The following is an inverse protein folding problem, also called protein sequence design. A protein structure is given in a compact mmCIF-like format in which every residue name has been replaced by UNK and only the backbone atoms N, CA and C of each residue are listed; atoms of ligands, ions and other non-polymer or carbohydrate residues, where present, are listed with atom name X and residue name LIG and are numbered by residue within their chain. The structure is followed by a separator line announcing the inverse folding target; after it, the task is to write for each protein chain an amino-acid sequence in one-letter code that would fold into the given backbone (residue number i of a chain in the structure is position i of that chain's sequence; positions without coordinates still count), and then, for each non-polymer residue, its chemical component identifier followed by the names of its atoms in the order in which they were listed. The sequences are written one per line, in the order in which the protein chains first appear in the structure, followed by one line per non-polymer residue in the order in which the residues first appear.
data_IF_577331349306
#
_entry.id   IF_577331349306
#
_cell.length_a   1.000
_cell.length_b   1.000
_cell.length_c   1.000
_cell.angle_alpha   90.00
_cell.angle_beta   90.00
_cell.angle_gamma   90.00
#
_symmetry.space_group_name_H-M   'P 1'
#
loop_
_entity.id
_entity.type
_entity.pdbx_description
1 polymer ?
#
# COMPACT_ATOMS: atom_id res chain seq x y z
N UNK A 1 -6.14 9.29 15.39
CA UNK A 1 -6.04 8.67 14.13
C UNK A 1 -6.87 9.25 12.73
N UNK A 2 -6.14 9.44 11.64
CA UNK A 2 -7.04 9.94 10.39
C UNK A 2 -7.50 8.60 9.67
N UNK A 3 -8.41 8.14 9.47
CA UNK A 3 -8.56 7.20 8.73
C UNK A 3 -8.93 7.47 7.26
N UNK A 4 -8.09 7.03 6.43
CA UNK A 4 -8.30 7.35 4.87
C UNK A 4 -9.75 5.81 4.37
N UNK A 5 -10.17 6.07 3.47
CA UNK A 5 -10.92 4.94 3.05
C UNK A 5 -9.82 4.28 2.22
N UNK A 6 -8.62 4.46 1.39
CA UNK A 6 -7.92 3.82 0.79
C UNK A 6 -7.45 3.21 1.22
N UNK A 7 -6.35 3.16 2.83
CA UNK A 7 -5.88 2.59 3.51
C UNK A 7 -6.40 1.73 3.70
N UNK A 8 -7.88 1.62 4.57
CA UNK A 8 -8.52 0.61 5.07
C UNK A 8 -8.97 -0.71 3.53
N UNK A 9 -9.15 0.06 2.51
CA UNK A 9 -9.38 -1.06 1.20
C UNK A 9 -7.93 -1.96 1.39
N UNK A 10 -7.06 -1.32 1.24
CA UNK A 10 -5.56 -2.00 1.28
C UNK A 10 -5.23 -3.00 2.47
N UNK A 11 -5.68 -2.33 3.88
CA UNK A 11 -5.16 -3.35 4.94
C UNK A 11 -6.07 -4.12 4.84
N UNK A 12 -7.46 -4.40 4.70
CA UNK A 12 -8.35 -5.41 4.53
C UNK A 12 -8.48 -6.27 3.43
N UNK A 13 -7.69 -5.62 2.06
CA UNK A 13 -7.84 -6.34 0.98
C UNK A 13 -6.49 -7.72 0.23
N UNK A 14 -5.41 -6.69 1.59
CA UNK A 14 -4.07 -7.43 1.09
C UNK A 14 -4.17 -8.76 1.12
N UNK A 15 -3.20 -9.50 0.54
CA UNK A 15 -3.23 -11.48 0.64
C UNK A 15 -2.32 -11.70 1.17
N UNK A 16 -2.78 -11.76 2.73
CA UNK A 16 -1.61 -12.03 3.96
C UNK A 16 -1.37 -13.29 4.23
N UNK A 17 -1.69 -14.72 3.61
CA UNK A 17 -2.28 -15.55 4.14
C UNK A 17 -0.86 -16.49 4.18
N UNK A 18 0.60 -16.22 3.40
CA UNK A 18 1.74 -16.72 3.26
C UNK A 18 3.07 -15.67 4.09
N UNK A 19 2.83 -14.39 4.41
CA UNK A 19 3.40 -13.33 4.54
C UNK A 19 4.09 -13.77 5.92
N UNK A 20 4.99 -13.86 6.48
CA UNK A 20 6.09 -13.91 7.89
C UNK A 20 6.60 -12.45 7.89
N UNK A 21 6.98 -11.67 6.87
CA UNK A 21 7.24 -10.42 7.06
C UNK A 21 6.73 -9.80 5.80
N UNK A 22 6.27 -8.35 6.48
CA UNK A 22 5.53 -7.38 5.69
C UNK A 22 6.30 -6.21 5.71
N UNK A 23 6.44 -5.01 4.82
CA UNK A 23 6.78 -3.76 5.45
C UNK A 23 5.41 -2.98 4.32
N UNK A 24 5.19 -2.16 5.44
CA UNK A 24 4.06 -0.73 5.26
C UNK A 24 4.93 0.46 4.95
N UNK A 25 4.94 0.89 3.50
CA UNK A 25 6.07 2.43 2.88
C UNK A 25 4.98 2.95 3.08
N UNK A 26 5.41 4.10 3.59
CA UNK A 26 4.55 5.18 4.04
C UNK A 26 3.67 4.93 4.84
N UNK A 27 3.80 4.75 5.96
CA UNK A 27 3.10 3.95 6.89
C UNK A 27 2.18 4.97 7.25
N UNK A 28 2.40 5.98 7.44
CA UNK A 28 1.45 7.43 7.73
C UNK A 28 1.43 7.38 9.57
N UNK A 29 -0.04 7.29 10.18
CA UNK A 29 -0.32 6.96 11.12
C UNK A 29 -0.36 5.37 11.51
N UNK A 30 0.42 4.67 11.25
CA UNK A 30 0.16 3.07 11.01
C UNK A 30 -0.87 2.31 10.88
N UNK A 31 -2.21 2.71 10.06
CA UNK A 31 -3.33 1.98 9.82
C UNK A 31 -3.27 0.70 9.27
N UNK A 32 -2.11 0.70 8.49
CA UNK A 32 -2.08 -0.44 7.38
C UNK A 32 -1.67 -1.34 8.36
N UNK A 33 -0.22 -1.18 8.53
CA UNK A 33 0.16 -1.84 9.64
C UNK A 33 -0.29 -3.03 10.93
N UNK A 34 -1.56 -1.98 11.28
CA UNK A 34 -2.54 -2.51 12.21
C UNK A 34 -3.25 -3.34 11.65
N UNK A 35 -4.03 -3.05 10.80
CA UNK A 35 -4.95 -3.62 10.21
C UNK A 35 -4.03 -5.14 9.58
N UNK A 36 -3.11 -5.48 8.95
CA UNK A 36 -2.22 -6.19 8.38
C UNK A 36 -1.63 -7.06 9.64
N UNK A 37 -1.33 -6.72 11.68
CA UNK A 37 -1.45 -7.04 12.27
C UNK A 37 -2.67 -7.96 12.82
N UNK A 38 -3.65 -7.70 12.64
CA UNK A 38 -4.78 -8.20 12.85
C UNK A 38 -5.29 -9.34 11.53
N UNK A 39 -5.15 -9.16 10.87
CA UNK A 39 -5.34 -10.44 9.85
C UNK A 39 -4.15 -11.65 9.84
N UNK A 40 -2.91 -11.27 10.11
CA UNK A 40 -1.71 -12.00 10.10
C UNK A 40 -1.31 -12.69 11.41
N UNK A 41 -1.05 -14.57 10.74
CA UNK A 41 -0.21 -15.07 12.50
C UNK A 41 0.49 -14.20 13.09
N UNK A 42 0.39 -14.53 14.65
CA UNK A 42 0.92 -14.06 15.59
C UNK A 42 2.59 -14.17 15.42
N UNK A 43 3.47 -15.10 14.63
CA UNK A 43 4.33 -15.06 13.65
C UNK A 43 4.58 -14.07 13.22
N UNK A 44 4.05 -13.65 12.55
CA UNK A 44 4.56 -12.25 11.27
C UNK A 44 4.82 -11.44 12.23
N UNK A 45 5.95 -10.76 11.16
CA UNK A 45 6.51 -9.11 12.18
C UNK A 45 6.02 -8.58 10.65
N UNK A 46 5.82 -7.09 11.27
CA UNK A 46 5.60 -5.38 10.58
C UNK A 46 6.57 -4.95 10.65
N UNK A 47 7.36 -4.48 9.39
CA UNK A 47 7.90 -2.95 9.46
C UNK A 47 7.30 -2.36 9.06
N UNK A 48 7.28 -0.82 9.64
CA UNK A 48 6.49 0.16 9.18
C UNK A 48 7.28 1.14 8.82
N UNK A 49 7.57 1.97 7.54
CA UNK A 49 8.29 2.76 7.52
C UNK A 49 7.78 3.92 7.44
N UNK A 50 8.19 5.44 7.38
CA UNK A 50 7.70 6.54 7.44
C UNK A 50 8.75 7.90 7.35
N UNK A 51 8.54 8.57 6.15
CA UNK A 51 9.30 9.73 6.51
C UNK A 51 9.31 10.65 7.33
N UNK A 52 7.77 11.09 7.10
CA UNK A 52 8.01 12.38 8.29
C UNK A 52 7.60 11.68 9.76
N UNK A 53 8.71 12.22 10.80
CA UNK A 53 9.02 12.15 11.94
C UNK A 53 7.59 12.35 12.77
N UNK A 54 6.85 13.19 12.68
CA UNK A 54 5.53 13.42 13.51
C UNK A 54 4.73 11.76 13.99
N UNK A 55 4.56 11.82 12.05
CA UNK A 55 3.53 10.73 11.63
C UNK A 55 3.73 9.36 11.95
N UNK A 56 5.37 9.30 11.64
CA UNK A 56 5.94 7.89 12.53
C UNK A 56 5.94 7.87 14.12
N UNK A 57 6.18 8.81 14.50
CA UNK A 57 5.98 8.80 15.97
C UNK A 57 4.14 8.37 16.29
N UNK A 58 3.55 9.15 15.89
CA UNK A 58 2.22 8.72 15.90
C UNK A 58 1.46 7.47 15.46
N UNK A 59 2.21 6.69 14.60
CA UNK A 59 2.07 4.86 14.81
C UNK A 59 2.83 4.33 15.42
N UNK A 60 4.22 5.03 16.09
CA UNK A 60 4.47 4.12 17.18
C UNK A 60 3.64 4.18 18.52
N UNK A 61 3.24 5.35 18.80
CA UNK A 61 2.19 5.62 20.06
C UNK A 61 0.46 4.29 19.32
N UNK A 62 0.15 4.55 17.98
CA UNK A 62 -0.93 3.46 17.79
C UNK A 62 -0.27 2.59 17.71
N UNK A 63 0.90 1.95 17.72
CA UNK A 63 1.17 0.08 17.36
C UNK A 63 1.49 -0.13 18.94
N UNK A 64 2.27 1.10 19.63
CA UNK A 64 2.15 0.85 21.46
C UNK A 64 0.90 0.61 22.01
N UNK A 65 -0.29 1.05 21.54
CA UNK A 65 -1.39 1.26 21.99
C UNK A 65 -1.94 -0.22 21.84
N UNK A 66 -1.63 -1.09 20.97
CA UNK A 66 -2.11 -1.91 20.42
C UNK A 66 -2.07 -3.36 21.16
N UNK A 67 -3.07 -4.79 20.82
CA UNK A 67 -2.84 -5.66 21.19
C UNK A 67 -1.35 -6.06 20.21
N UNK A 68 -0.82 -5.68 19.36
CA UNK A 68 0.66 -5.98 18.52
C UNK A 68 1.77 -5.34 18.78
N UNK A 69 1.85 -4.70 19.95
CA UNK A 69 2.98 -4.02 20.04
C UNK A 69 4.61 -4.24 19.43
N UNK A 70 4.33 -5.51 19.81
CA UNK A 70 6.04 -6.39 19.48
C UNK A 70 5.82 -6.83 18.23
N UNK A 71 4.92 -6.73 17.67
CA UNK A 71 4.89 -7.11 15.92
C UNK A 71 5.43 -6.08 15.18
N UNK A 72 4.96 -4.54 15.37
CA UNK A 72 4.89 -3.52 14.69
C UNK A 72 6.39 -2.78 15.03
N UNK A 73 7.20 -2.58 14.01
CA UNK A 73 8.61 -1.89 14.13
C UNK A 73 8.03 -0.57 13.78
N UNK A 74 8.35 0.43 14.07
CA UNK A 74 8.24 1.58 12.92
C UNK A 74 9.34 2.44 12.37
N UNK A 75 9.77 2.36 11.75
CA UNK A 75 11.08 3.70 11.17
C UNK A 75 10.91 4.72 11.27
N UNK A 76 11.46 6.08 11.43
CA UNK A 76 11.48 7.49 10.75
C UNK A 76 12.23 7.00 10.07
N UNK A 77 12.12 6.65 8.68
CA UNK A 77 13.67 6.66 7.83
C UNK A 77 13.19 6.65 6.05
N UNK A 78 14.05 6.60 5.12
CA UNK A 78 13.82 7.60 3.99
C UNK A 78 13.42 5.71 3.58
N UNK A 79 12.61 5.32 2.55
CA UNK A 79 12.82 4.14 2.55
C UNK A 79 13.74 3.23 1.24
N UNK A 80 14.46 5.01 0.59
CA UNK A 80 15.67 4.43 -0.12
C UNK A 80 16.63 4.24 0.75
N UNK A 81 17.11 4.77 1.48
CA UNK A 81 18.01 4.01 2.70
C UNK A 81 17.65 2.57 3.25
N UNK A 82 16.81 2.40 3.63
CA UNK A 82 15.90 0.99 3.99
C UNK A 82 16.30 0.12 2.89
N UNK A 83 16.36 0.20 1.61
CA UNK A 83 16.42 -0.40 0.68
C UNK A 83 17.55 -0.63 -0.10
N UNK A 84 18.22 0.38 0.63
CA UNK A 84 19.65 -0.04 0.91
C UNK A 84 20.86 -0.45 1.32
N UNK A 85 20.16 -0.58 2.69
CA UNK A 85 20.72 -1.04 4.26
C UNK A 85 20.69 -2.30 4.48
N UNK A 86 19.43 -3.00 3.64
CA UNK A 86 18.52 -4.48 4.00
C UNK A 86 18.31 -5.06 2.86
N UNK A 87 18.40 -6.71 2.84
CA UNK A 87 18.57 -7.38 1.45
C UNK A 87 17.11 -7.68 1.74
N UNK A 88 16.66 -8.12 0.36
CA UNK A 88 15.10 -8.38 0.51
C UNK A 88 14.98 -9.58 1.11
N UNK A 89 13.83 -9.48 2.20
CA UNK A 89 12.75 -10.34 3.29
C UNK A 89 11.48 -10.28 3.40
N UNK A 90 10.80 -9.84 2.27
CA UNK A 90 9.30 -9.49 2.51
C UNK A 90 8.59 -10.17 1.64
N UNK A 91 7.62 -10.96 2.46
CA UNK A 91 6.96 -11.58 1.65
C UNK A 91 4.97 -10.94 0.86
N UNK A 92 5.10 -9.36 1.63
CA UNK A 92 4.81 -8.79 1.12
C UNK A 92 5.01 -7.63 1.80
N UNK A 93 4.75 -6.09 0.39
CA UNK A 93 4.91 -5.20 0.76
C UNK A 93 3.52 -4.40 0.62
N UNK A 94 3.21 -3.41 1.20
CA UNK A 94 2.25 -2.60 0.57
C UNK A 94 2.24 -1.01 0.97
N UNK A 95 1.92 -0.57 -0.13
CA UNK A 95 1.92 1.25 0.20
C UNK A 95 0.75 1.65 -0.37
N UNK A 96 0.29 2.74 0.22
CA UNK A 96 -0.79 3.90 0.09
C UNK A 96 -0.26 5.15 -0.30
N UNK A 97 1.03 4.89 -1.52
CA UNK A 97 1.67 6.21 -1.84
C UNK A 97 0.82 6.98 -2.01
N UNK A 98 1.26 8.90 -2.10
CA UNK A 98 0.39 9.61 -2.27
C UNK A 98 0.44 9.99 -3.82
N UNK A 99 -0.51 10.64 -4.28
CA UNK A 99 -1.25 10.21 -6.05
C UNK A 99 -0.09 11.61 -6.60
N UNK A 100 1.00 11.28 -7.02
CA UNK A 100 2.07 12.05 -7.15
C UNK A 100 2.08 12.23 -8.87
N UNK A 101 1.71 13.09 -9.22
CA UNK A 101 1.89 13.92 -10.39
C UNK A 101 3.16 14.84 -10.38
N UNK A 102 4.38 15.02 -11.00
CA UNK A 102 5.28 15.92 -10.99
C UNK A 102 4.37 16.86 -11.79
N UNK A 103 3.81 18.00 -11.37
CA UNK A 103 3.08 19.04 -12.89
C UNK A 103 4.58 19.37 -13.25
N UNK A 104 4.24 19.14 -14.51
CA UNK A 104 5.42 20.06 -15.32
C UNK A 104 6.69 20.46 -15.28
N UNK A 105 7.65 20.46 -16.52
CA UNK A 105 8.65 20.65 -16.22
C UNK A 105 8.76 22.20 -16.12
N UNK A 106 9.41 22.93 -14.96
CA UNK A 106 9.81 24.06 -15.09
C UNK A 106 11.71 23.68 -15.22
N UNK A 107 12.49 24.46 -15.96
CA UNK A 107 13.73 24.27 -16.04
C UNK A 107 14.32 25.29 -15.18
N UNK A 108 14.77 24.68 -14.03
CA UNK A 108 15.66 25.33 -13.29
C UNK A 108 17.04 24.37 -12.44
N UNK A 109 18.13 24.11 -12.70
CA UNK A 109 19.10 23.38 -12.51
C UNK A 109 19.32 22.75 -10.86
N UNK A 110 19.08 24.08 -9.92
CA UNK A 110 19.24 24.14 -8.93
C UNK A 110 17.78 23.51 -7.98
N UNK A 111 16.89 23.28 -8.47
CA UNK A 111 15.59 22.47 -8.10
C UNK A 111 15.63 20.55 -7.82
N UNK A 112 16.70 20.37 -8.43
CA UNK A 112 17.59 18.94 -8.89
C UNK A 112 17.77 17.89 -7.94
N UNK A 113 18.47 18.43 -6.84
CA UNK A 113 18.75 18.06 -5.54
C UNK A 113 17.34 18.47 -4.77
N UNK A 114 16.58 19.37 -4.58
CA UNK A 114 15.29 19.11 -3.65
C UNK A 114 14.41 17.81 -4.54
N UNK A 115 14.42 17.64 -5.81
CA UNK A 115 14.09 16.55 -5.88
C UNK A 115 14.30 15.06 -5.48
N UNK A 116 15.26 14.98 -5.23
CA UNK A 116 16.10 13.49 -4.46
C UNK A 116 15.05 13.27 -3.29
N UNK A 117 14.63 14.67 -2.43
CA UNK A 117 14.42 14.57 -1.33
C UNK A 117 13.24 14.69 -1.08
N UNK A 118 12.04 14.97 -2.12
CA UNK A 118 10.91 15.41 -2.02
C UNK A 118 9.77 14.85 -2.27
N UNK A 119 9.89 13.51 -2.88
CA UNK A 119 8.76 12.75 -3.37
C UNK A 119 8.90 11.45 -4.41
N UNK A 120 8.47 10.46 -3.03
CA UNK A 120 8.61 8.93 -3.61
C UNK A 120 8.24 9.01 -5.17
N UNK A 121 8.43 8.93 -6.03
CA UNK A 121 8.13 9.07 -7.64
C UNK A 121 7.61 7.12 -7.69
N UNK A 122 6.31 6.58 -8.72
CA UNK A 122 6.54 5.50 -8.95
C UNK A 122 7.71 4.45 -9.46
N UNK A 123 8.64 5.17 -10.22
CA UNK A 123 9.84 4.50 -10.75
C UNK A 123 10.78 3.82 -9.16
N UNK A 124 10.54 5.00 -8.43
CA UNK A 124 11.52 4.60 -7.51
C UNK A 124 10.66 3.82 -5.96
N UNK A 125 9.72 3.99 -5.95
CA UNK A 125 8.91 3.24 -4.87
C UNK A 125 8.85 1.69 -5.36
N UNK A 126 8.70 1.59 -6.85
CA UNK A 126 8.49 0.11 -7.38
C UNK A 126 10.16 -0.49 -7.78
N UNK A 127 11.10 0.55 -7.51
CA UNK A 127 13.01 -0.09 -7.33
C UNK A 127 12.83 -0.76 -6.09
N UNK A 128 12.49 0.68 -4.88
CA UNK A 128 12.61 0.28 -3.49
C UNK A 128 12.19 -1.01 -3.04
N UNK A 129 10.78 -1.65 -3.28
CA UNK A 129 10.29 -2.71 -3.84
C UNK A 129 10.93 -3.93 -3.86
N UNK A 130 11.05 -3.34 -5.14
CA UNK A 130 11.99 -4.69 -6.01
C UNK A 130 13.50 -4.99 -5.43
N UNK A 131 13.79 -4.27 -4.68
CA UNK A 131 15.27 -4.34 -3.41
C UNK A 131 14.78 -5.37 -2.29
N UNK A 132 13.53 -5.12 -2.02
CA UNK A 132 13.07 -5.27 -0.54
C UNK A 132 12.36 -6.77 -0.27
N UNK A 133 12.04 -7.02 -1.43
CA UNK A 133 10.75 -7.98 -2.06
C UNK A 133 11.53 -9.79 -1.73
N UNK A 134 10.96 -10.35 -1.14
CA UNK A 134 11.47 -11.50 -1.43
C UNK A 134 11.25 -12.52 -2.89
N UNK A 135 11.67 -13.83 -2.96
CA UNK A 135 11.35 -14.60 -4.06
C UNK A 135 9.85 -14.87 -3.89
N UNK A 136 9.05 -14.59 -4.91
CA UNK A 136 7.41 -14.89 -4.80
C UNK A 136 6.85 -14.24 -3.82
N UNK A 137 7.67 -12.98 -3.68
CA UNK A 137 6.47 -12.46 -2.61
C UNK A 137 5.91 -11.05 -3.61
N UNK A 138 4.69 -10.38 -2.71
CA UNK A 138 3.86 -9.45 -3.62
C UNK A 138 4.14 -7.95 -3.18
N UNK A 139 3.91 -7.09 -4.18
CA UNK A 139 4.03 -5.60 -3.88
C UNK A 139 2.30 -5.05 -4.26
N UNK A 140 1.70 -4.72 -2.75
CA UNK A 140 0.42 -4.24 -2.94
C UNK A 140 0.19 -2.46 -3.21
N UNK A 141 -1.00 -2.11 -3.61
CA UNK A 141 -0.85 -0.69 -4.02
C UNK A 141 -2.25 -0.31 -3.85
N UNK A 142 -2.65 0.85 -3.45
CA UNK A 142 -3.91 1.68 -3.70
C UNK A 142 -3.87 2.73 -4.38
N UNK A 143 -4.49 2.96 -5.63
CA UNK A 143 -4.25 4.19 -6.08
C UNK A 143 -5.64 4.48 -7.05
N UNK A 144 -5.53 5.82 -7.15
CA UNK A 144 -6.74 6.28 -8.28
C UNK A 144 -6.72 5.31 -9.42
N UNK A 145 -7.86 4.77 -10.17
CA UNK A 145 -8.21 4.00 -11.18
C UNK A 145 -6.95 4.79 -12.53
N UNK A 146 -7.22 5.96 -13.10
CA UNK A 146 -6.14 6.52 -13.92
C UNK A 146 -4.93 6.40 -13.56
N UNK A 147 -4.32 6.85 -12.62
CA UNK A 147 -3.27 6.39 -12.07
C UNK A 147 -2.60 5.26 -11.97
N UNK A 148 -3.47 4.11 -11.81
CA UNK A 148 -3.23 2.60 -11.45
C UNK A 148 -2.77 2.07 -13.00
N UNK A 149 -3.34 2.55 -14.17
CA UNK A 149 -3.10 2.04 -15.03
C UNK A 149 -1.65 2.28 -15.74
N UNK A 150 -1.53 3.47 -15.26
CA UNK A 150 -0.21 4.19 -15.84
C UNK A 150 0.78 3.61 -15.12
N UNK A 151 0.71 3.12 -13.59
CA UNK A 151 1.53 2.61 -12.42
C UNK A 151 1.44 0.83 -13.48
N UNK A 152 0.76 0.38 -13.56
CA UNK A 152 0.76 -1.09 -14.13
C UNK A 152 1.74 -0.81 -15.51
N UNK A 153 1.63 -0.14 -16.50
CA UNK A 153 2.25 0.17 -17.65
C UNK A 153 3.95 0.51 -17.28
N UNK A 154 3.98 1.33 -16.23
CA UNK A 154 5.28 1.49 -16.30
C UNK A 154 6.26 0.16 -14.87
N UNK A 155 5.55 -0.75 -14.28
CA UNK A 155 5.78 -1.84 -13.38
C UNK A 155 6.37 -2.67 -14.47
N UNK A 156 5.26 -3.32 -15.47
CA UNK A 156 5.70 -3.92 -16.58
C UNK A 156 7.07 -3.89 -17.52
N UNK A 157 7.39 -2.27 -17.49
CA UNK A 157 8.98 -1.98 -18.18
C UNK A 157 9.77 -2.60 -17.02
N UNK A 158 9.83 -2.33 -16.13
CA UNK A 158 10.34 -2.85 -14.89
C UNK A 158 10.42 -4.20 -14.60
N UNK A 159 10.00 -5.28 -15.28
CA UNK A 159 9.97 -6.68 -14.71
C UNK A 159 8.52 -7.31 -14.01
N UNK A 160 8.00 -6.02 -13.46
CA UNK A 160 6.73 -6.76 -12.39
C UNK A 160 5.68 -6.67 -12.92
N UNK A 161 4.66 -8.24 -12.74
CA UNK A 161 3.35 -8.52 -13.15
C UNK A 161 2.44 -8.78 -12.35
N UNK A 162 1.13 -8.10 -13.20
CA UNK A 162 -0.17 -7.73 -12.22
C UNK A 162 -0.27 -9.30 -11.79
N UNK A 163 -0.49 -9.48 -10.55
CA UNK A 163 -1.06 -10.65 -9.95
C UNK A 163 -2.23 -10.42 -9.40
N UNK A 164 -2.68 -9.50 -9.31
CA UNK A 164 -4.34 -9.43 -8.72
C UNK A 164 -4.30 -8.15 -9.09
N UNK A 165 -6.17 -7.75 -9.28
CA UNK A 165 -6.87 -5.84 -9.19
C UNK A 165 -7.53 -5.99 -8.74
N UNK A 166 -8.24 -5.23 -7.83
CA UNK A 166 -9.94 -4.43 -7.71
C UNK A 166 -10.24 -3.29 -8.58
N UNK A 167 -10.79 -3.42 -8.99
CA UNK A 167 -11.71 -2.46 -10.10
C UNK A 167 -12.23 -1.63 -9.22
N UNK A 168 -12.55 -0.40 -8.58
CA UNK A 168 -13.28 0.19 -7.49
C UNK A 168 -14.04 1.45 -7.75
N UNK A 169 -15.51 1.23 -7.45
CA UNK A 169 -16.51 2.26 -8.02
C UNK A 169 -17.36 2.48 -6.31
N UNK A 170 -18.18 4.12 -6.93
CA UNK A 170 -18.77 4.30 -5.65
C UNK A 170 -20.16 2.94 -5.45
N UNK A 171 -20.65 2.81 -7.28
CA UNK A 171 -21.87 2.10 -6.79
C UNK A 171 -22.22 1.89 -8.64
N UNK A 172 -23.15 0.35 -8.72
CA UNK A 172 -22.95 0.47 -10.16
C UNK A 172 -22.78 1.38 -11.41
N UNK A 173 -22.86 1.30 -12.38
CA UNK A 173 -23.17 2.18 -13.78
C UNK A 173 -22.27 3.45 -13.35
N UNK A 174 -21.43 3.57 -11.94
CA UNK A 174 -20.64 4.86 -12.09
C UNK A 174 -18.97 4.38 -12.09
N UNK A 175 -18.39 5.70 -13.04
CA UNK A 175 -17.24 5.32 -12.82
C UNK A 175 -15.91 4.70 -12.12
N UNK A 176 -15.11 3.83 -12.58
CA UNK A 176 -13.85 3.43 -11.84
C UNK A 176 -13.34 4.56 -10.80
N UNK A 177 -13.02 4.64 -9.83
CA UNK A 177 -12.20 5.73 -9.00
C UNK A 177 -11.03 5.30 -8.42
N UNK A 178 -10.93 4.35 -8.06
CA UNK A 178 -9.91 3.73 -7.12
C UNK A 178 -9.60 1.69 -7.96
N UNK A 179 -8.29 1.77 -7.84
CA UNK A 179 -7.88 0.23 -8.37
C UNK A 179 -6.53 -0.47 -6.69
N UNK A 180 -6.87 -1.62 -6.07
CA UNK A 180 -6.04 -2.58 -5.59
C UNK A 180 -5.43 -2.89 -6.30
N UNK A 181 -4.35 -2.97 -6.34
CA UNK A 181 -3.28 -3.50 -7.30
C UNK A 181 -2.55 -4.69 -6.50
N UNK A 182 -2.06 -5.49 -6.79
CA UNK A 182 -0.89 -7.06 -6.32
C UNK A 182 -0.23 -7.01 -7.66
N UNK A 183 1.50 -6.42 -7.59
CA UNK A 183 2.46 -7.01 -8.41
C UNK A 183 2.91 -7.76 -7.77
N UNK A 184 3.51 -8.96 -8.98
CA UNK A 184 4.78 -9.91 -8.69
C UNK A 184 6.04 -9.60 -9.68
N UNK A 185 7.32 -10.33 -9.27
CA UNK A 185 8.38 -10.18 -9.71
C UNK A 185 8.11 -11.71 -11.05
N UNK A 186 7.60 -12.25 -10.71
CA UNK A 186 7.59 -13.48 -11.16
C UNK A 186 6.29 -13.03 -12.16
N UNK A 187 6.19 -13.98 -13.34
CA UNK A 187 5.21 -13.83 -14.72
C UNK A 187 3.99 -14.54 -13.79
N UNK A 188 2.94 -14.27 -13.65
CA UNK A 188 1.56 -15.13 -13.32
C UNK A 188 0.28 -14.73 -13.99
N UNK A 189 -0.91 -15.35 -14.14
CA UNK A 189 -1.68 -15.04 -14.50
C UNK A 189 -2.78 -14.50 -13.85
N UNK A 190 -2.92 -12.88 -14.00
CA UNK A 190 -4.01 -11.76 -13.44
C UNK A 190 -5.34 -12.30 -13.29
N UNK A 191 -5.71 -11.82 -12.12
CA UNK A 191 -6.95 -11.99 -11.55
C UNK A 191 -7.47 -10.16 -11.27
N UNK A 192 -8.61 -10.36 -12.21
CA UNK A 192 -8.95 -9.15 -12.50
C UNK A 192 -10.63 -9.46 -11.46
N UNK A 193 -10.82 -8.29 -10.45
CA UNK A 193 -12.67 -8.18 -9.73
C UNK A 193 -12.71 -6.51 -9.84
N UNK A 194 -13.83 -6.77 -9.79
CA UNK A 194 -15.07 -5.42 -9.74
C UNK A 194 -15.36 -5.54 -8.16
N UNK A 195 -15.82 -4.32 -7.42
CA UNK A 195 -16.30 -3.82 -6.51
C UNK A 195 -17.13 -2.39 -6.42
N UNK A 196 -18.08 -2.79 -6.45
CA UNK A 196 -19.12 -1.42 -5.96
C UNK A 196 -19.21 -1.08 -4.73
N UNK A 197 -19.29 -0.03 -3.93
CA UNK A 197 -18.88 0.33 -2.51
C UNK A 197 -20.31 0.62 -1.77
N UNK A 198 -21.32 0.75 -2.56
CA UNK A 198 -22.29 0.96 -2.53
C UNK A 198 -23.69 0.12 -3.74
N UNK A 199 -24.86 -0.53 -3.14
CA UNK A 199 -25.72 -1.11 -4.12
C UNK A 199 -26.10 0.05 -5.02
N UNK A 200 -27.36 -0.41 -5.62
CA UNK A 200 -28.48 0.35 -6.48
C UNK A 200 -29.28 1.53 -5.26
N UNK A 201 -29.58 0.95 -4.25
CA UNK A 201 -30.35 1.54 -3.23
C UNK A 201 -29.29 2.92 -2.20
N UNK A 202 -28.11 2.56 -2.62
CA UNK A 202 -27.51 3.24 -1.76
C UNK A 202 -26.59 3.10 -0.71
N UNK A 203 -26.92 1.74 0.04
CA UNK A 203 -26.68 1.30 1.04
C UNK A 203 -24.93 0.87 0.71
N UNK A 204 -24.30 0.23 1.68
CA UNK A 204 -23.04 -0.10 1.55
C UNK A 204 -23.51 -1.72 0.97
N UNK A 205 -22.60 -1.93 -0.11
CA UNK A 205 -22.98 -3.93 -0.58
C UNK A 205 -22.16 -4.50 0.41
N UNK A 206 -23.62 -5.08 0.11
CA UNK A 206 -22.68 -6.55 1.22
C UNK A 206 -20.97 -7.09 0.67
N UNK A 207 -20.31 -7.41 -0.46
CA UNK A 207 -19.21 -7.57 -0.90
C UNK A 207 -18.24 -6.43 0.01
N UNK A 208 -18.44 -5.21 -0.03
CA UNK A 208 -18.00 -4.49 0.70
C UNK A 208 -17.90 -4.24 2.43
N UNK A 209 -19.18 -4.64 2.97
CA UNK A 209 -18.81 -4.60 4.31
C UNK A 209 -18.60 -6.38 5.00
N UNK A 210 -18.68 -7.25 4.11
CA UNK A 210 -17.74 -8.42 4.27
C UNK A 210 -16.20 -7.89 4.23
N UNK A 211 -15.65 -7.13 3.39
CA UNK A 211 -14.64 -6.57 3.30
C UNK A 211 -13.76 -5.96 4.36
N UNK A 212 -14.38 -5.32 5.14
CA UNK A 212 -14.54 -4.13 6.01
C UNK A 212 -15.16 -4.30 7.45
N UNK A 213 -16.04 -5.79 7.65
CA UNK A 213 -16.70 -5.68 9.06
C UNK A 213 -15.61 -5.75 10.57
N UNK A 214 -14.44 -6.77 10.04
CA UNK A 214 -13.22 -6.72 11.21
C UNK A 214 -12.87 -5.48 11.45
N UNK A 215 -12.98 -4.35 11.15
CA UNK A 215 -11.98 -2.99 11.17
C UNK A 215 -13.18 -2.10 11.85
N UNK A 216 -14.54 -2.23 11.44
CA UNK A 216 -15.41 -1.18 12.14
C UNK A 216 -16.22 -1.81 12.75
N UNK A 217 -16.61 -0.84 13.95
CA UNK A 217 -17.86 -1.53 15.08
C UNK A 217 -19.31 -1.34 14.60
N UNK A 218 -19.89 -0.49 13.48
CA UNK A 218 -20.85 -0.40 12.90
C UNK A 218 -21.41 -0.50 11.61
N UNK A 219 -20.26 -1.73 11.38
CA UNK A 219 -20.97 -2.72 9.64
C UNK A 219 -21.93 -3.76 10.00
#
# INVERSE_FOLDING_TARGET
MKVGTDGVLLGAWAPVENARRILDIGTGSGLIALMLAQRTSPDCAIDAVELDADAAEQARENAGASPWAERIRVQAEDIHQVARDNPARYGLIVSNPPYFEPAVACRDAARTQARYTGTLSHDALLACAAALLEEGGLFCVVLPYEIGERFITTAQSGGWHPARRVEIRDRPGKPLHRMLLALSRTPVTPVTEALALRDEAGNYSAAFRQMITDFYLFY
#
